data_IF_866986545226
#
_entry.id   IF_866986545226
#
_cell.length_a   1.000
_cell.length_b   1.000
_cell.length_c   1.000
_cell.angle_alpha   90.00
_cell.angle_beta   90.00
_cell.angle_gamma   90.00
#
_symmetry.space_group_name_H-M   'P 1'
#
loop_
_entity.id
_entity.type
_entity.pdbx_description
1 polymer ?
#
# COMPACT_ATOMS: atom_id res chain seq x y z
N UNK A 1 1.04 -13.89 -40.53
CA UNK A 1 0.58 -12.64 -40.05
C UNK A 1 -0.28 -13.13 -39.59
N UNK A 2 0.03 -13.48 -37.70
CA UNK A 2 -1.50 -13.24 -36.94
C UNK A 2 -0.39 -12.21 -35.93
N UNK A 3 -1.17 -10.89 -35.62
CA UNK A 3 -0.87 -9.88 -35.40
C UNK A 3 -0.79 -10.48 -33.65
N UNK A 4 0.02 -10.09 -32.85
CA UNK A 4 -0.41 -10.22 -31.19
C UNK A 4 -0.74 -8.66 -31.09
N UNK A 5 -1.51 -8.24 -29.97
CA UNK A 5 -2.29 -7.02 -29.98
C UNK A 5 -1.54 -7.05 -28.22
N UNK A 6 -0.64 -5.99 -28.34
CA UNK A 6 0.13 -5.65 -27.60
C UNK A 6 -0.14 -4.66 -25.95
N UNK A 7 -1.76 -4.79 -26.68
CA UNK A 7 -2.25 -3.93 -25.05
C UNK A 7 -3.39 -3.90 -24.53
N UNK A 8 -3.00 -4.95 -23.95
CA UNK A 8 -3.92 -5.06 -22.84
C UNK A 8 -3.16 -4.63 -21.47
N UNK A 9 -3.75 -3.68 -21.20
CA UNK A 9 -3.54 -2.38 -20.27
C UNK A 9 -3.84 -2.88 -18.86
N UNK A 10 -2.71 -3.00 -18.02
CA UNK A 10 -2.59 -2.73 -16.38
C UNK A 10 -3.26 -2.71 -15.55
N UNK A 11 -3.72 -4.25 -15.38
CA UNK A 11 -4.19 -4.58 -13.74
C UNK A 11 -3.77 -5.85 -12.70
N UNK A 12 -2.85 -5.76 -12.49
CA UNK A 12 -2.79 -5.22 -11.01
C UNK A 12 -1.77 -5.12 -10.25
N UNK A 13 -1.35 -3.60 -9.68
CA UNK A 13 -0.19 -2.94 -8.96
C UNK A 13 -0.13 -3.73 -7.85
N UNK A 14 0.18 -4.98 -7.93
CA UNK A 14 0.63 -5.96 -6.74
C UNK A 14 1.82 -5.41 -5.92
N UNK A 15 1.17 -5.22 -4.62
CA UNK A 15 2.29 -4.64 -3.52
C UNK A 15 2.82 -6.30 -3.20
N UNK A 16 3.97 -6.30 -4.29
CA UNK A 16 4.72 -7.60 -3.77
C UNK A 16 4.85 -7.28 -3.04
N UNK A 17 4.58 -8.06 -1.33
CA UNK A 17 5.21 -8.30 -0.26
C UNK A 17 6.13 -9.64 -1.10
N UNK A 18 7.41 -9.66 0.24
CA UNK A 18 8.39 -11.01 0.15
C UNK A 18 7.60 -12.56 0.49
N UNK A 19 6.34 -12.74 1.01
CA UNK A 19 5.74 -13.98 1.46
C UNK A 19 4.50 -13.80 -0.17
N UNK A 20 4.62 -13.88 -1.00
CA UNK A 20 3.87 -14.34 -2.45
C UNK A 20 2.61 -14.13 -2.48
N UNK A 21 1.67 -13.13 -1.96
CA UNK A 21 0.19 -13.21 -1.78
C UNK A 21 0.23 -11.79 -1.72
N UNK A 22 -1.14 -11.42 -3.13
CA UNK A 22 -1.33 -9.76 -2.71
C UNK A 22 -2.29 -9.51 -1.63
N UNK A 23 -1.92 -8.66 -1.37
CA UNK A 23 -2.53 -7.81 0.24
C UNK A 23 -3.07 -6.51 -0.29
N UNK A 24 -4.38 -6.50 -0.16
CA UNK A 24 -5.44 -5.28 -0.02
C UNK A 24 -6.04 -4.72 0.88
N UNK A 25 -5.56 -3.23 1.12
CA UNK A 25 -6.00 -2.79 2.31
C UNK A 25 -7.98 -2.16 2.07
N UNK A 26 -8.40 -3.16 2.99
CA UNK A 26 -9.80 -2.91 3.23
C UNK A 26 -9.87 -1.62 3.45
N UNK A 27 -11.39 -0.80 3.23
CA UNK A 27 -11.63 0.71 4.05
C UNK A 27 -11.74 0.39 4.79
N UNK A 28 -11.45 0.98 5.92
CA UNK A 28 -12.16 1.32 7.63
C UNK A 28 -11.98 2.57 8.04
N UNK A 29 -13.14 3.02 9.10
CA UNK A 29 -12.78 4.16 9.77
C UNK A 29 -11.35 5.18 9.95
N UNK A 30 -10.12 4.33 10.51
CA UNK A 30 -9.39 4.61 11.11
C UNK A 30 -8.45 4.56 9.83
N UNK A 31 -8.32 3.47 8.43
CA UNK A 31 -7.72 3.78 7.57
C UNK A 31 -8.01 5.20 6.48
N UNK A 32 -9.36 5.48 6.86
CA UNK A 32 -9.53 6.95 6.22
C UNK A 32 -8.95 8.03 7.08
N UNK A 33 -8.26 7.76 7.78
CA UNK A 33 -7.55 9.23 8.62
C UNK A 33 -5.87 8.89 8.06
N UNK A 34 -5.56 8.08 8.03
CA UNK A 34 -3.94 7.28 7.26
C UNK A 34 -4.00 7.81 5.63
N UNK A 35 -4.78 8.42 4.53
CA UNK A 35 -5.09 8.56 3.40
C UNK A 35 -3.20 9.01 2.89
N UNK A 36 -2.51 9.87 3.48
CA UNK A 36 -1.36 10.19 2.69
C UNK A 36 -0.43 8.85 3.32
N UNK A 37 -0.10 8.45 4.43
CA UNK A 37 0.54 7.47 4.52
C UNK A 37 0.16 5.68 3.36
N UNK A 38 -1.37 5.86 3.22
CA UNK A 38 -1.57 4.90 2.10
C UNK A 38 -1.31 5.51 1.00
N UNK A 39 -0.95 6.69 0.55
CA UNK A 39 -0.76 7.46 -0.73
C UNK A 39 0.86 6.66 -1.06
N UNK A 40 1.23 7.34 -0.01
CA UNK A 40 2.52 7.44 0.13
C UNK A 40 3.65 5.74 -0.40
N UNK A 41 2.68 5.11 0.98
CA UNK A 41 3.43 3.85 1.34
C UNK A 41 3.23 2.40 0.73
N UNK A 42 1.58 2.27 0.52
CA UNK A 42 1.21 1.80 -0.62
C UNK A 42 1.26 1.82 -2.59
N UNK A 43 0.99 2.76 -2.07
CA UNK A 43 0.47 3.60 -3.96
C UNK A 43 1.83 3.80 -4.41
N UNK A 44 2.57 4.55 -4.08
CA UNK A 44 3.91 5.32 -4.64
C UNK A 44 4.83 4.15 -4.67
N UNK A 45 5.24 3.67 -3.26
CA UNK A 45 6.17 2.66 -2.51
C UNK A 45 6.15 1.28 -2.64
N UNK A 46 5.06 0.98 -2.90
CA UNK A 46 4.55 -0.33 -3.47
C UNK A 46 4.99 -1.42 -1.69
N UNK A 47 5.12 -0.79 -0.51
CA UNK A 47 5.56 -1.14 0.73
C UNK A 47 5.10 -1.13 1.28
N UNK A 48 4.39 -2.74 2.37
CA UNK A 48 3.42 -3.16 2.86
C UNK A 48 4.59 -2.51 4.56
N UNK A 49 5.34 -3.11 4.63
CA UNK A 49 6.38 -3.27 5.48
C UNK A 49 6.54 -1.55 6.02
N UNK A 50 6.62 -0.70 4.74
CA UNK A 50 6.86 0.90 5.14
C UNK A 50 5.75 1.07 5.95
N UNK A 51 4.62 0.62 5.14
CA UNK A 51 3.54 1.27 5.84
C UNK A 51 2.88 1.08 7.10
N UNK A 52 3.36 0.01 7.49
CA UNK A 52 2.95 -0.60 8.99
C UNK A 52 4.21 0.22 9.30
N UNK A 53 5.17 0.17 8.70
CA UNK A 53 6.06 0.79 9.93
C UNK A 53 5.93 2.78 10.54
N UNK A 54 5.29 3.09 9.35
CA UNK A 54 5.35 4.77 9.55
C UNK A 54 3.65 4.81 10.71
N UNK A 55 3.12 4.25 10.47
CA UNK A 55 1.88 3.62 10.91
C UNK A 55 2.12 3.75 12.80
N UNK A 56 3.25 2.44 12.62
CA UNK A 56 3.40 2.31 14.23
C UNK A 56 4.35 3.40 15.01
N UNK A 57 5.37 4.03 14.33
CA UNK A 57 5.98 4.79 15.08
C UNK A 57 5.15 6.27 15.07
N UNK A 58 4.31 6.78 13.90
CA UNK A 58 2.83 7.75 13.87
C UNK A 58 1.91 7.76 15.40
N UNK A 59 1.16 6.07 15.46
CA UNK A 59 0.88 5.93 17.08
C UNK A 59 1.75 5.85 18.29
N UNK A 60 2.84 5.49 17.91
CA UNK A 60 3.72 5.42 18.74
C UNK A 60 4.24 6.90 19.51
N UNK A 61 4.06 7.92 18.75
CA UNK A 61 4.30 9.52 18.80
C UNK A 61 3.36 9.99 19.75
N UNK A 62 2.23 9.59 19.28
CA UNK A 62 0.97 10.35 20.04
C UNK A 62 0.25 9.87 21.18
N UNK A 63 1.34 8.72 21.51
CA UNK A 63 0.82 7.95 22.56
C UNK A 63 2.05 8.45 23.56
N UNK A 64 2.69 8.45 23.34
CA UNK A 64 4.12 9.02 24.23
C UNK A 64 4.73 10.48 24.65
N UNK A 65 3.93 11.46 23.42
CA UNK A 65 4.13 12.46 23.75
C UNK A 65 3.45 13.18 25.40
N UNK A 66 4.87 13.26 26.01
CA UNK A 66 4.14 13.69 27.69
C UNK A 66 3.61 15.51 27.66
#
# INVERSE_FOLDING_TARGET
MRQEDPDTVEWESEASSPAGGNMQLLETDYSRTLRELVELHLFHQNSIPAFLSSVTLDLFSRQTVA
#
